data_IF_749311755803
#
_entry.id   IF_749311755803
#
_cell.length_a   1.000
_cell.length_b   1.000
_cell.length_c   1.000
_cell.angle_alpha   90.00
_cell.angle_beta   90.00
_cell.angle_gamma   90.00
#
_symmetry.space_group_name_H-M   'P 1'
#
loop_
_entity.id
_entity.type
_entity.pdbx_description
1 polymer ?
#
# COMPACT_ATOMS: atom_id res chain seq x y z
N UNK A 1 3.09 -11.50 17.78
CA UNK A 1 3.18 -12.92 17.21
C UNK A 1 4.44 -13.03 16.15
N UNK A 2 4.54 -14.73 16.05
CA UNK A 2 5.91 -14.74 15.29
C UNK A 2 5.50 -15.66 14.06
N UNK A 3 4.36 -14.24 13.28
CA UNK A 3 4.19 -14.84 11.90
C UNK A 3 5.29 -14.77 10.78
N UNK A 4 5.06 -15.43 10.13
CA UNK A 4 6.50 -16.05 8.84
C UNK A 4 5.79 -15.07 8.09
N UNK A 5 6.65 -13.72 7.43
CA UNK A 5 6.21 -12.96 6.39
C UNK A 5 7.36 -13.01 5.21
N UNK A 6 7.32 -12.87 4.29
CA UNK A 6 8.14 -12.68 3.50
C UNK A 6 8.97 -11.35 3.72
N UNK A 7 10.25 -11.47 2.75
CA UNK A 7 10.91 -10.39 3.58
C UNK A 7 11.14 -9.82 2.01
N UNK A 8 10.98 -8.50 2.60
CA UNK A 8 10.79 -7.36 1.13
C UNK A 8 12.00 -7.11 0.43
N UNK A 9 11.86 -7.42 -0.96
CA UNK A 9 12.76 -7.23 -1.62
C UNK A 9 13.05 -6.12 -2.46
N UNK A 10 14.06 -5.85 -3.26
CA UNK A 10 14.59 -5.17 -4.56
C UNK A 10 13.79 -5.57 -5.55
N UNK A 11 13.76 -4.93 -6.86
CA UNK A 11 13.25 -5.91 -8.26
C UNK A 11 14.71 -6.85 -8.52
N UNK A 12 15.63 -6.76 -8.22
CA UNK A 12 16.84 -7.86 -8.50
C UNK A 12 16.44 -9.29 -7.32
N UNK A 13 15.89 -9.05 -6.59
CA UNK A 13 15.46 -9.98 -5.60
C UNK A 13 16.87 -9.87 -4.36
N UNK A 14 17.14 -8.85 -4.07
CA UNK A 14 17.97 -8.17 -3.01
C UNK A 14 17.45 -7.60 -2.02
N UNK A 15 17.59 -8.50 -0.77
CA UNK A 15 16.83 -7.30 0.66
C UNK A 15 16.78 -6.31 0.54
N UNK A 16 15.34 -5.61 0.19
CA UNK A 16 15.19 -4.07 0.67
C UNK A 16 15.79 -3.36 1.50
N UNK A 17 15.49 -4.18 2.79
CA UNK A 17 16.35 -3.67 4.27
C UNK A 17 17.74 -4.63 4.51
N UNK A 18 19.09 -3.88 4.16
CA UNK A 18 20.35 -4.49 3.87
C UNK A 18 20.58 -4.50 5.87
N UNK A 19 22.09 -4.94 5.73
CA UNK A 19 22.70 -4.64 6.82
C UNK A 19 22.86 -3.09 7.71
N UNK A 20 23.36 -2.74 6.40
CA UNK A 20 23.37 -1.45 6.88
C UNK A 20 22.26 -0.17 7.23
N UNK A 21 21.00 -0.82 7.23
CA UNK A 21 19.79 -0.38 6.94
C UNK A 21 19.54 0.22 8.45
N UNK A 22 19.79 2.06 8.55
CA UNK A 22 19.17 2.58 9.84
C UNK A 22 17.95 2.95 9.83
N UNK A 23 16.69 2.33 10.69
CA UNK A 23 15.64 2.81 10.91
C UNK A 23 15.44 4.59 11.05
N UNK A 24 14.93 5.17 10.71
CA UNK A 24 14.54 7.04 11.58
C UNK A 24 13.09 6.92 11.20
N UNK A 25 12.65 7.33 12.32
CA UNK A 25 11.55 7.79 12.58
C UNK A 25 10.44 8.45 11.66
N UNK A 26 9.59 8.04 11.45
CA UNK A 26 8.50 9.01 10.15
C UNK A 26 8.70 8.77 8.83
N UNK A 27 10.14 8.21 8.95
CA UNK A 27 10.92 7.99 6.99
C UNK A 27 9.84 6.61 6.93
N UNK A 28 9.54 6.93 5.50
CA UNK A 28 8.79 5.50 4.44
C UNK A 28 9.88 5.49 3.32
N UNK A 29 9.82 4.48 2.81
CA UNK A 29 10.14 3.83 1.75
C UNK A 29 9.94 3.78 0.46
N UNK A 30 10.22 4.19 -0.34
CA UNK A 30 9.67 3.86 -1.53
C UNK A 30 10.44 2.05 -2.25
N UNK A 31 9.09 0.85 -2.05
CA UNK A 31 9.51 0.01 -2.87
C UNK A 31 9.99 -0.35 -4.11
N UNK A 32 8.81 0.63 -4.89
CA UNK A 32 8.91 0.27 -6.20
C UNK A 32 8.34 1.74 -6.98
N UNK A 33 8.87 2.28 -7.65
CA UNK A 33 8.25 3.56 -8.29
C UNK A 33 7.91 3.09 -9.80
N UNK A 34 6.40 4.16 -9.79
CA UNK A 34 5.79 4.07 -11.36
C UNK A 34 4.94 5.19 -11.39
N UNK A 35 3.90 5.18 -12.35
CA UNK A 35 3.36 6.76 -12.66
C UNK A 35 1.95 6.58 -13.10
N UNK A 36 1.10 5.18 -13.01
CA UNK A 36 -0.24 4.93 -13.27
C UNK A 36 -0.76 5.15 -12.13
N UNK A 37 -0.06 4.68 -11.12
CA UNK A 37 -1.08 4.68 -9.67
C UNK A 37 -0.12 4.23 -8.64
N UNK A 38 -0.72 4.44 -7.37
CA UNK A 38 0.23 4.48 -6.07
C UNK A 38 -0.46 3.53 -5.07
N UNK A 39 0.23 2.65 -4.44
CA UNK A 39 0.22 2.26 -3.17
C UNK A 39 0.18 2.39 -2.06
N UNK A 40 -0.32 2.85 -0.69
CA UNK A 40 0.30 3.41 0.32
C UNK A 40 0.20 1.92 1.42
N UNK A 41 0.69 1.35 2.05
CA UNK A 41 0.76 0.70 2.86
C UNK A 41 2.03 0.80 3.73
N UNK A 42 1.73 -0.55 4.79
CA UNK A 42 2.71 -0.76 6.11
C UNK A 42 2.41 -2.25 6.36
N UNK A 43 3.06 -2.34 7.47
CA UNK A 43 3.53 -3.39 8.21
C UNK A 43 3.17 -5.02 7.33
N UNK A 44 1.92 -6.08 7.74
CA UNK A 44 2.50 -6.96 6.86
C UNK A 44 1.60 -7.59 5.58
N UNK A 45 1.19 -5.37 5.04
CA UNK A 45 0.61 -5.80 3.99
C UNK A 45 1.75 -5.20 2.75
N UNK A 46 2.30 -4.98 2.90
CA UNK A 46 3.78 -4.67 1.93
C UNK A 46 4.07 -5.97 1.23
N UNK A 47 4.00 -6.98 1.95
CA UNK A 47 4.55 -8.23 0.61
C UNK A 47 3.42 -8.34 -0.08
N UNK A 48 2.45 -8.59 -0.01
CA UNK A 48 1.09 -8.27 -0.36
C UNK A 48 0.99 -7.20 -1.55
N UNK A 49 1.26 -5.69 -1.54
CA UNK A 49 1.39 -5.08 -2.06
C UNK A 49 2.11 -5.68 -3.27
N UNK A 50 3.48 -6.14 -3.07
CA UNK A 50 4.70 -6.50 -4.01
C UNK A 50 3.99 -6.98 -4.67
N UNK A 51 3.26 -8.49 -4.06
CA UNK A 51 2.24 -9.39 -4.89
C UNK A 51 1.68 -8.86 -5.49
N UNK A 52 1.00 -7.45 -5.92
CA UNK A 52 -0.31 -7.32 -6.26
C UNK A 52 0.78 -6.11 -7.91
N UNK A 53 1.65 -5.74 -6.92
CA UNK A 53 2.96 -4.97 -7.99
C UNK A 53 2.97 -5.80 -9.57
N UNK A 54 3.72 -7.25 -8.79
CA UNK A 54 4.28 -7.91 -10.06
C UNK A 54 3.03 -8.37 -10.86
N UNK A 55 1.79 -8.61 -10.66
CA UNK A 55 0.65 -8.89 -11.58
C UNK A 55 0.47 -7.62 -12.47
N UNK A 56 0.44 -6.64 -11.64
CA UNK A 56 -0.02 -4.99 -12.43
C UNK A 56 1.02 -5.12 -13.53
N UNK A 57 2.30 -5.16 -13.10
CA UNK A 57 3.75 -5.03 -13.99
C UNK A 57 3.34 -5.74 -15.09
N UNK A 58 3.26 -7.22 -14.96
CA UNK A 58 3.06 -7.86 -16.26
C UNK A 58 1.88 -7.43 -17.01
N UNK A 59 0.87 -6.68 -16.65
CA UNK A 59 0.12 -6.07 -17.11
C UNK A 59 0.38 -5.20 -18.16
N UNK A 60 1.58 -4.55 -17.79
CA UNK A 60 2.13 -3.01 -18.43
C UNK A 60 1.17 -1.71 -17.76
N UNK A 61 1.49 -2.66 -16.01
CA UNK A 61 0.88 -0.74 -15.45
C UNK A 61 2.10 -0.94 -14.42
N UNK A 62 2.85 0.28 -14.58
CA UNK A 62 3.09 1.35 -13.99
C UNK A 62 3.08 1.29 -12.48
N UNK A 63 3.25 0.70 -11.69
CA UNK A 63 2.07 1.24 -9.69
C UNK A 63 3.84 1.12 -8.70
N UNK A 64 3.81 2.39 -8.44
CA UNK A 64 4.44 2.52 -7.50
C UNK A 64 3.78 2.32 -5.90
N UNK A 65 4.79 1.88 -4.81
CA UNK A 65 4.39 1.03 -3.84
C UNK A 65 5.21 1.78 -3.14
N UNK A 66 4.82 2.97 -1.97
CA UNK A 66 5.00 3.46 -0.87
C UNK A 66 4.84 2.89 0.41
N UNK A 67 5.82 2.11 1.45
CA UNK A 67 5.89 1.72 2.32
C UNK A 67 6.12 2.93 3.75
N UNK A 68 4.85 3.08 4.12
CA UNK A 68 4.92 3.91 5.55
C UNK A 68 5.43 3.28 7.00
N UNK A 69 6.42 3.57 7.17
CA UNK A 69 6.94 2.85 8.77
C UNK A 69 6.49 3.18 10.11
N UNK A 70 5.51 4.57 10.19
CA UNK A 70 4.87 5.01 11.09
C UNK A 70 4.10 5.21 10.54
N UNK A 71 2.33 4.79 11.37
CA UNK A 71 1.35 5.20 10.88
C UNK A 71 0.57 7.22 11.78
N UNK A 72 0.19 7.39 10.73
CA UNK A 72 0.18 9.24 11.31
C UNK A 72 1.27 9.67 10.80
N UNK A 73 2.87 9.61 10.91
CA UNK A 73 4.16 9.83 10.80
C UNK A 73 4.14 9.63 9.59
N UNK A 74 4.08 10.65 8.90
CA UNK A 74 4.48 10.45 7.12
C UNK A 74 5.57 11.55 6.66
N UNK A 75 6.34 11.59 5.66
CA UNK A 75 6.81 12.44 4.16
C UNK A 75 5.75 13.39 3.42
N UNK A 76 5.82 14.50 3.93
CA UNK A 76 4.25 15.03 3.05
C UNK A 76 4.71 15.06 1.61
N UNK A 77 6.23 15.49 1.58
CA UNK A 77 6.66 15.38 -0.01
C UNK A 77 6.11 14.06 -0.53
N UNK A 78 6.46 12.83 -0.06
CA UNK A 78 6.09 11.84 -0.52
C UNK A 78 4.52 11.15 -0.54
N UNK A 79 3.89 12.34 0.01
CA UNK A 79 2.82 11.69 -0.53
C UNK A 79 2.10 12.55 -1.25
N UNK A 80 2.93 13.40 -1.69
CA UNK A 80 2.49 14.63 -2.79
C UNK A 80 2.91 13.56 -3.80
N UNK A 81 4.10 13.61 -3.93
CA UNK A 81 4.68 12.34 -5.03
C UNK A 81 3.60 11.46 -5.32
N UNK A 82 3.07 10.60 -4.39
CA UNK A 82 1.76 9.30 -4.79
C UNK A 82 0.97 9.88 -5.49
N UNK A 83 0.09 11.39 -5.02
CA UNK A 83 -0.94 11.88 -5.45
C UNK A 83 -0.75 11.96 -7.10
N UNK A 84 0.46 12.46 -7.29
CA UNK A 84 1.28 12.95 -9.13
C UNK A 84 0.68 11.73 -9.73
N UNK A 85 0.30 10.88 -9.21
CA UNK A 85 -0.02 9.50 -10.68
C UNK A 85 -1.93 9.31 -10.57
N UNK A 86 -2.46 10.22 -10.35
CA UNK A 86 -3.44 10.79 -9.98
C UNK A 86 -4.45 9.56 -9.24
N UNK A 87 -4.20 8.18 -8.93
CA UNK A 87 -4.63 7.39 -8.19
C UNK A 87 -3.94 7.26 -6.86
N UNK A 88 -4.21 7.27 -5.77
CA UNK A 88 -4.01 6.74 -4.64
C UNK A 88 -4.86 5.13 -4.27
N UNK A 89 -4.10 4.26 -3.78
CA UNK A 89 -4.79 3.12 -3.00
C UNK A 89 -3.85 2.63 -2.10
N UNK A 90 -4.73 3.17 -0.85
CA UNK A 90 -4.28 2.76 0.34
C UNK A 90 -4.72 1.54 1.03
N UNK A 91 -3.40 0.54 1.33
CA UNK A 91 -3.69 -0.92 1.57
C UNK A 91 -2.94 -1.21 3.36
N UNK A 92 -3.98 -1.54 3.55
CA UNK A 92 -4.07 -1.81 5.00
C UNK A 92 -5.23 -3.09 5.95
N UNK A 93 -4.14 -4.11 6.61
CA UNK A 93 -5.36 -4.71 7.46
C UNK A 93 -6.17 -3.96 8.78
N UNK A 94 -5.92 -2.82 8.80
CA UNK A 94 -6.51 -1.88 9.73
C UNK A 94 -8.07 -1.90 9.50
N UNK A 95 -8.91 -1.70 10.22
CA UNK A 95 -10.50 -0.76 10.17
C UNK A 95 -10.55 0.14 9.18
N UNK A 96 -10.83 -0.04 8.17
CA UNK A 96 -11.11 1.15 6.97
C UNK A 96 -11.31 2.54 7.35
N UNK A 97 -12.32 2.37 8.41
CA UNK A 97 -12.58 3.70 8.86
C UNK A 97 -11.79 4.83 9.88
N UNK A 98 -11.15 4.47 9.99
CA UNK A 98 -9.68 4.59 11.55
C UNK A 98 -8.62 4.47 10.80
N UNK A 99 -8.23 3.86 9.92
CA UNK A 99 -7.33 3.04 9.27
C UNK A 99 -6.11 4.53 8.08
N UNK A 100 -4.99 4.38 7.34
CA UNK A 100 -4.12 5.51 7.36
C UNK A 100 -5.06 5.96 5.99
N UNK A 101 -5.93 5.12 5.02
CA UNK A 101 -6.65 6.12 4.29
C UNK A 101 -7.58 7.43 5.19
N UNK A 102 -8.04 7.19 6.06
CA UNK A 102 -8.44 8.65 6.73
C UNK A 102 -7.80 9.93 6.60
N UNK A 103 -6.40 9.31 6.96
CA UNK A 103 -5.34 10.36 7.61
C UNK A 103 -4.75 11.11 5.85
N UNK A 104 -5.00 10.14 4.94
CA UNK A 104 -4.35 10.37 3.79
C UNK A 104 -5.09 11.17 2.98
N UNK A 105 -6.84 11.01 3.09
CA UNK A 105 -7.69 11.19 2.59
C UNK A 105 -7.80 13.14 2.68
N UNK A 106 -7.20 13.19 4.45
CA UNK A 106 -7.32 14.29 4.94
C UNK A 106 -6.47 15.60 4.56
N UNK A 107 -4.98 14.69 4.53
CA UNK A 107 -4.04 14.96 3.89
C UNK A 107 -3.78 15.97 2.59
N UNK A 108 -4.70 14.93 1.67
CA UNK A 108 -4.83 15.53 0.33
C UNK A 108 -5.75 16.52 0.17
N UNK A 109 -7.31 16.46 0.89
CA UNK A 109 -7.78 17.31 1.04
C UNK A 109 -7.33 18.89 1.54
N UNK A 110 -6.56 18.82 2.53
CA UNK A 110 -5.91 20.18 3.52
C UNK A 110 -4.48 21.03 2.30
N UNK A 111 -4.35 20.05 1.77
CA UNK A 111 -3.02 20.80 0.71
C UNK A 111 -3.78 20.75 -1.21
N UNK A 112 -4.88 20.36 -1.04
CA UNK A 112 -5.38 20.60 -1.90
C UNK A 112 -5.49 19.75 -3.43
N UNK A 113 -4.80 18.51 -3.01
CA UNK A 113 -3.75 18.10 -3.91
C UNK A 113 -5.56 16.98 -5.18
N UNK A 114 -5.42 16.66 -6.18
CA UNK A 114 -6.50 16.01 -6.26
C UNK A 114 -6.22 15.12 -7.38
N UNK A 115 -6.64 13.98 -6.49
CA UNK A 115 -6.27 12.46 -6.72
C UNK A 115 -7.61 11.87 -6.66
N UNK A 116 -8.11 10.15 -7.33
CA UNK A 116 -9.07 9.26 -6.90
C UNK A 116 -7.94 9.02 -5.91
N UNK A 117 -8.85 8.79 -4.46
CA UNK A 117 -8.33 7.98 -3.60
C UNK A 117 -9.51 6.92 -3.61
N UNK A 118 -8.61 5.47 -3.44
CA UNK A 118 -9.06 4.20 -2.82
C UNK A 118 -8.73 3.69 -1.24
N UNK A 119 -10.18 3.03 -0.45
CA UNK A 119 -9.01 2.58 0.67
C UNK A 119 -9.68 1.31 0.54
N UNK A 120 -8.21 0.28 0.72
CA UNK A 120 -8.71 -0.72 1.01
C UNK A 120 -7.96 -1.25 2.50
N UNK A 121 -8.81 -1.53 3.16
CA UNK A 121 -8.61 -2.35 4.89
C UNK A 121 -10.04 -3.09 5.19
N UNK A 122 -10.06 -3.45 6.73
CA UNK A 122 -11.17 -4.46 7.13
C UNK A 122 -12.37 -3.68 7.10
N UNK A 123 -13.34 -4.27 6.78
CA UNK A 123 -14.58 -3.95 6.65
C UNK A 123 -15.89 -3.92 7.94
N UNK A 124 -15.36 -5.09 8.03
CA UNK A 124 -16.10 -5.89 9.13
C UNK A 124 -15.54 -6.61 10.16
N UNK A 125 -15.76 -7.25 11.32
CA UNK A 125 -15.25 -8.22 12.21
C UNK A 125 -15.43 -9.50 11.47
N UNK A 126 -14.01 -9.97 11.78
CA UNK A 126 -13.62 -11.26 11.31
C UNK A 126 -14.62 -12.62 11.73
N UNK A 127 -14.25 -13.07 11.43
CA UNK A 127 -14.44 -14.69 11.73
C UNK A 127 -13.61 -15.61 11.85
N UNK A 128 -13.61 -16.40 13.11
CA UNK A 128 -12.34 -17.53 13.18
C UNK A 128 -11.95 -18.09 11.65
N UNK A 129 -10.40 -17.70 10.68
CA UNK A 129 -9.75 -18.55 9.78
C UNK A 129 -8.39 -18.71 9.80
N UNK A 130 -8.40 -19.23 8.62
CA UNK A 130 -6.76 -18.62 8.53
C UNK A 130 -6.64 -17.20 8.07
N UNK A 131 -4.98 -17.06 8.39
CA UNK A 131 -5.15 -15.42 7.72
C UNK A 131 -5.47 -15.09 5.86
N UNK A 132 -5.19 -15.76 5.70
CA UNK A 132 -5.11 -15.74 3.96
C UNK A 132 -7.20 -16.15 3.63
N UNK A 133 -7.41 -16.67 3.93
CA UNK A 133 -8.87 -16.62 4.48
C UNK A 133 -9.20 -15.76 4.26
N UNK A 134 -9.04 -15.00 5.13
CA UNK A 134 -9.79 -13.74 5.90
C UNK A 134 -9.31 -12.14 5.26
N UNK A 135 -8.17 -12.66 4.45
CA UNK A 135 -7.94 -11.22 3.58
C UNK A 135 -8.78 -11.41 2.54
N UNK A 136 -8.72 -12.93 1.91
CA UNK A 136 -9.93 -13.04 0.23
C UNK A 136 -10.98 -12.35 1.20
N UNK A 137 -11.70 -13.22 2.48
CA UNK A 137 -13.00 -12.56 2.76
C UNK A 137 -13.49 -10.96 2.75
N UNK A 138 -11.92 -10.45 3.38
CA UNK A 138 -12.28 -8.68 3.28
C UNK A 138 -12.20 -8.04 2.00
N UNK A 139 -11.44 -8.82 0.75
CA UNK A 139 -11.39 -8.30 -0.15
C UNK A 139 -10.24 -7.65 -0.40
N UNK A 140 -9.19 -8.35 0.12
CA UNK A 140 -7.59 -7.57 0.87
C UNK A 140 -6.50 -9.03 0.37
N UNK A 141 -6.94 -8.95 -0.65
CA UNK A 141 -5.75 -10.34 -1.35
C UNK A 141 -4.95 -9.53 -2.07
N UNK A 142 -4.00 -9.67 -2.41
CA UNK A 142 -3.24 -9.20 -4.04
C UNK A 142 -4.15 -9.03 -5.14
N UNK A 143 -4.79 -9.78 -5.66
CA UNK A 143 -5.86 -9.74 -6.36
C UNK A 143 -7.28 -8.55 -5.93
N UNK A 144 -7.25 -8.65 -5.57
CA UNK A 144 -8.20 -7.80 -5.08
C UNK A 144 -7.86 -6.06 -5.27
N UNK A 145 -6.56 -6.11 -4.66
CA UNK A 145 -5.92 -4.67 -5.15
C UNK A 145 -5.38 -4.34 -5.97
N UNK A 146 -5.04 -5.51 -6.82
CA UNK A 146 -5.02 -5.22 -8.51
C UNK A 146 -6.16 -4.65 -9.36
N UNK A 147 -7.40 -5.45 -8.93
CA UNK A 147 -8.57 -5.04 -9.31
C UNK A 147 -8.83 -3.58 -9.57
N UNK A 148 -8.95 -3.29 -8.12
CA UNK A 148 -8.92 -1.88 -7.66
C UNK A 148 -8.28 -0.93 -8.30
N UNK A 149 -6.97 -1.20 -8.82
CA UNK A 149 -6.07 -0.37 -9.46
C UNK A 149 -6.64 -0.16 -10.71
N UNK A 150 -6.74 -1.62 -11.19
CA UNK A 150 -7.32 -2.00 -13.10
C UNK A 150 -8.56 -0.80 -13.15
N UNK A 151 -9.39 -1.79 -12.45
CA UNK A 151 -10.50 -0.36 -12.50
C UNK A 151 -10.44 1.30 -12.30
N UNK A 152 -9.84 1.69 -11.40
CA UNK A 152 -9.28 2.80 -11.01
C UNK A 152 -8.84 4.03 -12.15
N UNK A 153 -7.24 3.48 -12.84
CA UNK A 153 -7.45 3.93 -13.67
C UNK A 153 -8.00 3.78 -15.27
N UNK A 154 -8.50 3.37 -15.33
CA UNK A 154 -9.77 2.95 -16.61
C UNK A 154 -11.13 3.67 -16.75
N UNK A 155 -11.31 4.45 -15.39
CA UNK A 155 -12.45 5.17 -14.91
C UNK A 155 -12.09 7.19 -14.99
#
# INVERSE_FOLDING_TARGET
GRSKTAVLTNEDGTPFFGKDYQFRYGEGHWLRRGKDAAIITFGMMAPKALEAWEELRRRGIEVSVYLISCPGIYSSEDIKATANTGLVVTYEDHFVESGIGKDIGAFLAQNGLFCKLACLGVKEYGCSAKPEELYQMQGLSPADLANVIIRGISS
#
